data_IF_583161422290
#
_entry.id   IF_583161422290
#
_cell.length_a   1.000
_cell.length_b   1.000
_cell.length_c   1.000
_cell.angle_alpha   90.00
_cell.angle_beta   90.00
_cell.angle_gamma   90.00
#
_symmetry.space_group_name_H-M   'P 1'
#
loop_
_entity.id
_entity.type
_entity.pdbx_description
1 polymer ?
#
# COMPACT_ATOMS: atom_id res chain seq x y z
N UNK A 1 -8.68 -6.66 19.87
CA UNK A 1 -6.99 -6.45 18.89
C UNK A 1 -7.15 -7.55 17.89
N UNK A 2 -6.62 -8.30 18.37
CA UNK A 2 -5.70 -9.36 17.48
C UNK A 2 -6.74 -9.57 16.42
N UNK A 3 -7.74 -10.15 16.88
CA UNK A 3 -8.91 -10.45 16.10
C UNK A 3 -9.12 -9.47 14.65
N UNK A 4 -10.22 -8.05 15.49
CA UNK A 4 -10.04 -6.74 14.60
C UNK A 4 -8.90 -6.43 13.53
N UNK A 5 -7.44 -6.75 14.11
CA UNK A 5 -6.69 -6.02 13.35
C UNK A 5 -5.98 -7.17 11.97
N UNK A 6 -6.62 -8.60 11.77
CA UNK A 6 -6.78 -9.44 10.87
C UNK A 6 -8.22 -9.32 10.19
N UNK A 7 -9.24 -9.28 10.24
CA UNK A 7 -10.61 -8.83 9.72
C UNK A 7 -10.49 -7.87 9.19
N UNK A 8 -10.56 -6.88 9.85
CA UNK A 8 -10.55 -5.17 9.04
C UNK A 8 -9.86 -4.77 7.61
N UNK A 9 -8.11 -5.13 8.08
CA UNK A 9 -7.50 -4.82 6.82
C UNK A 9 -7.40 -5.79 5.88
N UNK A 10 -7.96 -7.51 6.05
CA UNK A 10 -8.36 -7.97 5.06
C UNK A 10 -10.08 -7.58 4.62
N UNK A 11 -10.64 -7.37 5.13
CA UNK A 11 -11.75 -6.83 4.58
C UNK A 11 -11.95 -5.83 3.82
N UNK A 12 -11.10 -4.59 3.87
CA UNK A 12 -10.57 -3.36 3.19
C UNK A 12 -9.71 -4.07 1.93
N UNK A 13 -8.81 -4.66 1.79
CA UNK A 13 -8.04 -5.26 0.74
C UNK A 13 -8.75 -6.10 -0.12
N UNK A 14 -9.75 -7.33 0.38
CA UNK A 14 -10.72 -8.17 -0.59
C UNK A 14 -11.22 -7.88 -1.02
N UNK A 15 -12.48 -6.60 -0.18
CA UNK A 15 -13.53 -6.43 -0.57
C UNK A 15 -14.03 -4.91 -1.17
N UNK A 16 -13.72 -4.17 -0.10
CA UNK A 16 -13.48 -2.59 -0.15
C UNK A 16 -12.60 -2.06 -1.49
N UNK A 17 -10.97 -2.45 -1.36
CA UNK A 17 -10.21 -2.47 -2.91
C UNK A 17 -10.57 -2.35 -4.10
N UNK A 18 -11.68 -3.80 -3.93
CA UNK A 18 -12.45 -4.28 -5.14
C UNK A 18 -13.28 -3.38 -5.61
N UNK A 19 -14.14 -2.42 -4.59
CA UNK A 19 -15.55 -1.68 -5.01
C UNK A 19 -15.06 -0.87 -5.15
N UNK A 20 -14.22 -0.37 -4.56
CA UNK A 20 -13.88 1.50 -4.84
C UNK A 20 -13.31 1.68 -6.13
N UNK A 21 -13.98 2.18 -7.04
CA UNK A 21 -13.34 2.85 -8.16
C UNK A 21 -12.28 3.57 -7.64
N UNK A 22 -11.95 4.38 -7.13
CA UNK A 22 -10.83 5.50 -6.38
C UNK A 22 -9.62 4.31 -6.30
N UNK A 23 -10.20 3.32 -4.70
CA UNK A 23 -8.59 2.77 -4.77
C UNK A 23 -8.14 1.93 -6.15
N UNK A 24 -9.20 0.91 -7.00
CA UNK A 24 -8.55 0.71 -8.04
C UNK A 24 -7.63 1.26 -8.99
N UNK A 25 -7.49 2.81 -8.93
CA UNK A 25 -6.68 3.55 -9.21
C UNK A 25 -5.29 4.02 -8.41
N UNK A 26 -5.43 3.00 -7.65
CA UNK A 26 -4.05 3.09 -6.25
C UNK A 26 -3.66 2.13 -6.61
N UNK A 27 -2.03 1.85 -7.18
CA UNK A 27 -1.00 0.61 -7.64
C UNK A 27 -0.57 0.01 -6.19
N UNK A 28 -0.89 -0.32 -5.41
CA UNK A 28 -0.66 -0.59 -3.97
C UNK A 28 -0.31 -2.63 -4.00
N UNK A 29 0.80 -2.42 -4.76
CA UNK A 29 1.61 -4.13 -5.28
C UNK A 29 1.75 -4.70 -3.87
N UNK A 30 2.08 -4.63 -2.79
CA UNK A 30 2.06 -5.17 -1.43
C UNK A 30 0.96 -4.95 -0.26
N UNK A 31 0.10 -4.43 -1.19
CA UNK A 31 -1.07 -4.17 -0.20
C UNK A 31 -0.67 -3.35 1.22
N UNK A 32 0.08 -2.34 1.34
CA UNK A 32 0.72 -1.34 2.32
C UNK A 32 -0.15 -0.45 2.73
N UNK A 33 -1.32 -0.21 2.28
CA UNK A 33 -1.74 0.92 2.40
C UNK A 33 -3.27 0.01 3.62
N UNK A 34 -3.58 -1.06 3.39
CA UNK A 34 -4.19 -1.67 3.98
C UNK A 34 -3.89 -2.43 5.10
N UNK A 35 -2.35 -2.86 5.03
CA UNK A 35 -1.97 -3.45 6.54
C UNK A 35 -1.22 -2.56 7.65
N UNK A 36 -0.99 -1.16 7.01
CA UNK A 36 -0.10 -0.73 7.66
C UNK A 36 -0.87 0.67 8.07
N UNK A 37 -1.35 1.12 6.90
CA UNK A 37 -2.60 2.83 7.17
C UNK A 37 -3.66 2.18 8.11
N UNK A 38 -4.38 1.21 7.76
CA UNK A 38 -5.69 1.07 7.76
C UNK A 38 -5.46 0.17 9.29
N UNK A 39 -4.74 -0.68 9.30
CA UNK A 39 -4.32 -1.58 10.35
C UNK A 39 -3.98 -0.61 11.75
N UNK A 40 -2.74 0.00 11.75
CA UNK A 40 -2.50 1.41 12.31
C UNK A 40 -3.37 1.76 13.09
N UNK A 41 -4.26 2.70 12.05
CA UNK A 41 -5.17 3.61 12.18
C UNK A 41 -6.38 2.75 13.48
N UNK A 42 -6.49 1.76 13.05
CA UNK A 42 -7.50 0.89 13.72
C UNK A 42 -6.84 0.46 15.15
N UNK A 43 -5.83 0.43 15.21
CA UNK A 43 -4.54 0.00 16.46
C UNK A 43 -4.51 1.36 17.48
N UNK A 44 -4.72 2.44 16.62
CA UNK A 44 -4.47 3.68 17.53
C UNK A 44 -5.98 3.84 18.23
N UNK A 45 -7.08 3.53 17.43
CA UNK A 45 -8.83 3.89 17.99
C UNK A 45 -9.13 2.83 19.04
N UNK A 46 -8.55 1.75 18.81
CA UNK A 46 -8.93 0.50 19.95
C UNK A 46 -7.81 0.76 20.66
N UNK A 47 -6.61 1.43 21.11
CA UNK A 47 -6.05 2.16 22.08
C UNK A 47 -6.88 3.43 22.60
N UNK A 48 -7.40 3.88 21.91
CA UNK A 48 -7.89 4.77 22.49
C UNK A 48 -9.26 4.43 23.36
N UNK A 49 -10.21 3.07 23.46
CA UNK A 49 -11.14 2.46 23.40
C UNK A 49 -10.66 1.70 25.04
N UNK A 50 -9.40 0.61 24.59
CA UNK A 50 -9.19 0.05 25.55
C UNK A 50 -8.12 -0.01 26.53
N UNK A 51 -7.39 1.22 26.38
CA UNK A 51 -6.19 1.54 27.47
C UNK A 51 -6.81 1.40 28.86
N UNK A 52 -5.74 0.21 29.34
CA UNK A 52 -6.25 -0.17 30.42
C UNK A 52 -5.95 1.09 31.93
N UNK A 53 -6.27 1.53 32.77
CA UNK A 53 -5.81 2.32 33.71
C UNK A 53 -4.85 2.08 34.63
N UNK A 54 -4.50 1.02 34.61
CA UNK A 54 -3.44 0.14 35.77
C UNK A 54 -1.70 0.16 35.03
N UNK A 55 -2.35 0.13 33.86
CA UNK A 55 -0.82 -0.55 33.14
C UNK A 55 -0.68 0.79 32.82
N UNK A 56 -1.41 2.22 32.13
CA UNK A 56 -1.23 3.42 31.94
C UNK A 56 -0.39 3.61 33.02
N UNK A 57 -0.82 3.93 34.61
CA UNK A 57 -0.47 4.86 35.46
C UNK A 57 0.98 3.80 35.92
N UNK A 58 1.73 2.32 35.38
CA UNK A 58 2.85 2.29 35.53
C UNK A 58 3.75 2.39 34.24
N UNK A 59 3.36 3.14 33.48
CA UNK A 59 4.39 3.19 32.16
C UNK A 59 4.16 4.36 31.87
N UNK A 60 3.12 5.37 31.72
CA UNK A 60 3.15 6.68 31.21
C UNK A 60 3.30 8.04 32.26
N UNK A 61 4.18 9.08 31.88
CA UNK A 61 3.77 10.12 32.57
C UNK A 61 2.82 10.80 32.85
N UNK A 62 1.97 10.61 31.95
CA UNK A 62 0.66 11.45 31.96
C UNK A 62 -0.30 10.58 32.62
N UNK A 63 -0.75 11.18 33.91
CA UNK A 63 -1.63 10.54 34.88
C UNK A 63 -3.12 10.62 34.49
N UNK A 64 -3.83 9.93 34.92
CA UNK A 64 -4.95 9.35 34.91
C UNK A 64 -5.47 9.09 33.32
N UNK A 65 -4.35 8.39 32.37
CA UNK A 65 -4.78 8.54 31.45
C UNK A 65 -5.71 6.63 31.61
N UNK A 66 -6.55 6.65 30.85
CA UNK A 66 -7.47 5.50 30.29
C UNK A 66 -8.13 5.60 28.84
N UNK A 67 -8.51 4.37 28.59
CA UNK A 67 -9.07 4.43 27.69
C UNK A 67 -10.73 4.58 27.48
N UNK A 68 -11.71 4.91 26.55
CA UNK A 68 -12.86 5.49 26.64
C UNK A 68 -13.89 4.30 27.60
N UNK A 69 -13.93 2.82 27.57
CA UNK A 69 -14.40 2.13 27.81
C UNK A 69 -14.52 1.94 29.62
N UNK A 70 -13.82 2.58 30.01
CA UNK A 70 -13.32 2.96 32.03
C UNK A 70 -14.31 4.19 31.96
N UNK A 71 -14.73 4.45 31.16
CA UNK A 71 -15.24 5.83 31.52
C UNK A 71 -14.82 7.17 31.91
N UNK A 72 -15.67 8.12 32.72
CA UNK A 72 -14.83 9.36 33.04
C UNK A 72 -14.26 10.06 31.65
N UNK A 73 -13.07 10.44 32.11
CA UNK A 73 -12.03 11.06 31.12
C UNK A 73 -11.55 10.47 30.26
N UNK A 74 -12.23 8.85 29.96
CA UNK A 74 -11.84 8.20 28.84
C UNK A 74 -11.84 8.48 27.30
N UNK A 75 -12.77 9.14 26.96
CA UNK A 75 -13.19 9.36 25.73
C UNK A 75 -11.54 10.57 24.90
N UNK A 76 -11.78 11.21 26.07
CA UNK A 76 -10.18 11.74 25.32
C UNK A 76 -9.27 11.23 25.03
N UNK A 77 -8.99 9.91 25.48
CA UNK A 77 -8.31 8.99 25.05
C UNK A 77 -8.15 8.57 23.51
N UNK A 78 -9.45 8.65 23.00
CA UNK A 78 -10.01 8.07 21.55
C UNK A 78 -8.99 9.28 20.75
N UNK A 79 -9.75 10.99 21.40
CA UNK A 79 -9.26 11.74 20.61
C UNK A 79 -8.06 12.20 20.19
N UNK A 80 -7.49 12.25 21.16
CA UNK A 80 -5.92 12.19 21.13
C UNK A 80 -4.89 10.99 20.27
N UNK A 81 -5.64 9.70 19.98
CA UNK A 81 -5.34 8.90 19.16
C UNK A 81 -5.74 9.51 17.54
N UNK A 82 -7.24 9.47 17.71
CA UNK A 82 -7.40 10.56 16.07
C UNK A 82 -6.57 11.62 15.82
N UNK A 83 -6.49 12.42 16.38
CA UNK A 83 -5.03 13.51 16.11
C UNK A 83 -3.99 13.38 15.96
N UNK A 84 -3.54 12.51 16.92
CA UNK A 84 -1.84 11.85 16.81
C UNK A 84 -2.19 10.90 14.89
N UNK A 85 -3.21 10.35 14.81
CA UNK A 85 -3.31 9.49 13.71
C UNK A 85 -3.57 10.28 12.51
N UNK A 86 -4.47 11.73 12.65
CA UNK A 86 -4.63 12.70 11.45
C UNK A 86 -3.22 13.36 11.24
N UNK A 87 -2.51 13.46 12.41
CA UNK A 87 -1.10 13.94 11.99
C UNK A 87 0.01 13.39 10.94
N UNK A 88 0.15 12.49 11.86
CA UNK A 88 0.56 10.93 11.14
C UNK A 88 0.77 11.35 9.38
N UNK A 89 -0.68 10.84 9.32
CA UNK A 89 -1.27 10.47 7.95
C UNK A 89 -0.86 11.90 7.26
N UNK A 90 -1.29 13.33 7.68
CA UNK A 90 -1.38 14.50 7.19
C UNK A 90 0.77 14.65 6.83
N UNK A 91 1.30 14.62 7.41
CA UNK A 91 2.25 14.83 7.60
C UNK A 91 3.09 13.82 6.43
N UNK A 92 2.97 12.69 6.66
CA UNK A 92 3.51 11.57 5.90
C UNK A 92 2.81 12.07 3.89
N UNK A 93 1.44 12.49 3.55
CA UNK A 93 1.21 13.34 2.94
C UNK A 93 2.00 14.34 2.18
N UNK A 94 1.99 15.22 3.01
CA UNK A 94 2.85 16.59 2.39
C UNK A 94 4.40 16.34 2.11
N UNK A 95 5.15 15.59 3.56
CA UNK A 95 6.11 15.23 3.28
C UNK A 95 6.91 14.26 2.45
N UNK A 96 6.22 12.91 1.81
CA UNK A 96 6.52 12.67 1.04
C UNK A 96 6.13 12.98 -0.11
N UNK A 97 5.22 13.19 -0.67
CA UNK A 97 4.72 14.03 -1.71
C UNK A 97 5.94 14.85 -2.31
N UNK A 98 6.13 15.84 -1.51
CA UNK A 98 7.60 16.35 -1.77
C UNK A 98 8.81 16.32 -2.15
N UNK A 99 9.30 14.91 -1.64
CA UNK A 99 10.34 14.39 -1.29
C UNK A 99 10.04 13.51 -3.03
N UNK A 100 8.96 12.78 -3.27
CA UNK A 100 8.89 12.11 -4.35
C UNK A 100 8.92 13.24 -5.63
N UNK A 101 8.36 14.26 -5.63
CA UNK A 101 8.25 14.96 -6.74
C UNK A 101 9.61 16.02 -6.77
N UNK A 102 10.37 15.94 -5.73
CA UNK A 102 11.94 16.88 -5.78
C UNK A 102 12.62 15.51 -6.68
N UNK A 103 12.47 14.31 -5.99
CA UNK A 103 13.00 12.98 -6.59
C UNK A 103 13.29 13.18 -8.20
N UNK A 104 11.56 12.76 -8.52
CA UNK A 104 11.24 13.12 -10.13
C UNK A 104 11.80 14.40 -11.34
N UNK A 105 12.28 15.19 -10.54
CA UNK A 105 12.96 15.91 -11.15
C UNK A 105 14.08 15.81 -11.36
N UNK A 106 14.77 14.90 -11.10
CA UNK A 106 16.20 14.34 -11.09
C UNK A 106 16.60 13.43 -11.93
N UNK A 107 15.47 12.25 -11.70
CA UNK A 107 15.34 10.82 -12.07
C UNK A 107 13.36 10.19 -11.85
N UNK A 108 13.16 9.69 -13.20
CA UNK A 108 12.17 9.83 -13.29
C UNK A 108 11.83 8.27 -12.59
N UNK A 109 10.74 8.27 -11.15
CA UNK A 109 10.34 7.60 -10.25
C UNK A 109 9.48 6.10 -10.74
N UNK A 110 8.89 6.39 -11.97
CA UNK A 110 8.42 5.24 -12.37
C UNK A 110 8.82 5.17 -14.31
N UNK A 111 9.10 4.08 -14.55
CA UNK A 111 9.74 3.61 -15.76
C UNK A 111 8.57 3.58 -17.04
N UNK A 112 9.29 3.75 -18.18
CA UNK A 112 8.00 3.65 -18.96
C UNK A 112 7.21 2.97 -19.25
N UNK A 113 6.16 2.91 -19.68
CA UNK A 113 4.67 1.41 -19.96
C UNK A 113 5.34 0.47 -20.87
N UNK A 114 6.07 0.90 -21.77
CA UNK A 114 6.37 -0.10 -21.95
C UNK A 114 7.24 -1.03 -21.19
N UNK A 115 8.28 -0.82 -20.72
CA UNK A 115 9.17 -1.74 -19.97
C UNK A 115 8.53 -2.25 -18.82
N UNK A 116 7.81 -1.35 -18.09
CA UNK A 116 7.11 -2.22 -17.65
C UNK A 116 6.22 -3.18 -17.54
N UNK A 117 5.71 -3.29 -19.14
CA UNK A 117 5.21 -4.41 -19.54
C UNK A 117 5.75 -5.61 -19.64
N UNK A 118 7.18 -5.44 -20.44
CA UNK A 118 8.66 -6.85 -19.83
C UNK A 118 8.99 -7.12 -19.06
N UNK A 119 8.76 -6.04 -18.14
CA UNK A 119 9.53 -6.29 -16.32
C UNK A 119 10.41 -6.43 -16.25
N UNK A 120 11.33 -7.17 -15.49
CA UNK A 120 12.83 -7.25 -14.64
C UNK A 120 13.62 -7.50 -15.72
N UNK A 121 13.23 -7.86 -16.91
CA UNK A 121 14.24 -8.28 -18.10
C UNK A 121 14.45 -7.02 -18.85
N UNK A 122 13.23 -6.01 -18.74
CA UNK A 122 13.64 -4.70 -19.37
C UNK A 122 14.98 -3.95 -18.66
N UNK A 123 15.31 -4.27 -17.40
CA UNK A 123 16.56 -3.48 -16.46
C UNK A 123 17.45 -4.14 -16.19
N UNK A 124 16.95 -5.65 -15.73
CA UNK A 124 17.98 -6.44 -15.41
C UNK A 124 18.78 -7.47 -16.38
N UNK A 125 17.96 -7.68 -17.31
CA UNK A 125 18.24 -8.35 -18.56
C UNK A 125 18.22 -9.98 -18.05
N UNK A 126 17.56 -9.99 -17.19
CA UNK A 126 17.52 -12.01 -16.38
C UNK A 126 15.94 -12.20 -16.32
N UNK A 127 15.67 -13.35 -16.61
CA UNK A 127 14.14 -14.05 -16.40
C UNK A 127 14.41 -14.55 -14.80
N UNK A 128 13.90 -14.15 -14.07
CA UNK A 128 12.86 -15.09 -12.78
C UNK A 128 13.68 -16.54 -12.69
N UNK A 129 12.63 -16.74 -13.69
CA UNK A 129 12.46 -18.29 -14.22
C UNK A 129 12.35 -18.78 -15.22
N UNK A 130 13.36 -19.09 -16.00
CA UNK A 130 13.96 -19.37 -17.25
C UNK A 130 12.84 -21.11 -17.76
N UNK A 131 11.53 -20.78 -17.21
CA UNK A 131 10.82 -22.46 -17.43
C UNK A 131 10.01 -22.72 -18.64
N UNK A 132 10.77 -21.57 -19.81
CA UNK A 132 10.20 -21.90 -21.33
C UNK A 132 11.27 -20.84 -22.04
N UNK A 133 12.27 -20.60 -21.52
CA UNK A 133 12.98 -19.44 -22.32
C UNK A 133 14.51 -20.41 -22.47
N UNK A 134 14.96 -19.75 -24.01
CA UNK A 134 16.02 -20.69 -24.50
C UNK A 134 16.82 -20.38 -23.85
N UNK A 135 17.35 -19.22 -22.99
CA UNK A 135 18.39 -17.97 -22.57
C UNK A 135 18.97 -16.64 -23.22
N UNK A 136 18.41 -16.77 -24.35
CA UNK A 136 18.35 -15.81 -25.32
C UNK A 136 17.64 -14.57 -23.92
N UNK A 137 19.24 -13.30 -24.24
CA UNK A 137 18.43 -12.38 -23.93
C UNK A 137 17.95 -11.15 -24.34
N UNK A 138 16.53 -10.50 -24.59
CA UNK A 138 15.66 -9.77 -24.89
C UNK A 138 16.70 -8.54 -25.33
N UNK A 139 16.99 -8.26 -26.80
CA UNK A 139 17.19 -7.21 -27.24
C UNK A 139 16.50 -6.13 -27.64
N UNK A 140 16.29 -5.04 -27.18
CA UNK A 140 15.27 -4.03 -27.62
C UNK A 140 15.52 -3.10 -29.06
N UNK A 141 16.85 -3.88 -29.40
CA UNK A 141 17.16 -3.18 -30.69
C UNK A 141 16.58 -4.05 -32.02
N UNK A 142 16.26 -5.25 -31.57
CA UNK A 142 16.00 -5.97 -32.83
C UNK A 142 14.45 -5.81 -33.04
N UNK A 143 13.54 -5.41 -32.36
CA UNK A 143 12.58 -5.45 -32.06
C UNK A 143 11.76 -3.95 -32.04
N UNK A 144 12.26 -3.31 -33.62
CA UNK A 144 11.62 -2.11 -33.21
C UNK A 144 10.44 -1.99 -33.86
N UNK A 145 9.48 -0.59 -33.76
CA UNK A 145 7.76 -0.69 -33.65
C UNK A 145 7.94 -1.24 -35.38
N UNK A 146 6.99 -2.14 -35.76
CA UNK A 146 6.72 -2.57 -36.29
C UNK A 146 5.01 -2.07 -36.72
N UNK A 147 4.17 -0.88 -37.24
CA UNK A 147 3.21 -0.34 -37.67
C UNK A 147 2.55 -1.45 -38.36
N UNK A 148 2.09 -2.56 -37.21
CA UNK A 148 0.89 -3.40 -37.95
C UNK A 148 -0.74 -3.00 -38.16
N UNK A 149 -0.52 -2.05 -39.15
CA UNK A 149 -2.13 -1.58 -39.89
C UNK A 149 -2.49 -3.00 -40.56
N UNK A 150 -2.61 -4.40 -39.92
CA UNK A 150 -4.09 -5.24 -40.20
C UNK A 150 -4.30 -6.52 -39.58
N UNK A 151 -6.02 -6.61 -39.37
CA UNK A 151 -6.66 -7.34 -39.24
C UNK A 151 -6.30 -8.74 -38.35
N UNK A 152 -6.93 -9.20 -37.63
CA UNK A 152 -6.98 -10.74 -36.75
C UNK A 152 -6.70 -11.74 -36.58
N UNK A 153 -5.90 -11.64 -35.83
CA UNK A 153 -5.05 -12.19 -34.57
C UNK A 153 -5.10 -12.40 -33.01
N UNK A 154 -5.72 -13.00 -32.67
CA UNK A 154 -6.38 -13.29 -30.80
C UNK A 154 -4.56 -13.80 -30.44
N UNK A 155 -4.17 -12.72 -29.93
CA UNK A 155 -3.05 -13.34 -29.08
C UNK A 155 -3.26 -13.81 -27.84
N UNK A 156 -3.52 -14.75 -27.20
CA UNK A 156 -3.71 -15.73 -25.97
C UNK A 156 -2.50 -15.29 -25.66
N UNK A 157 -2.64 -14.37 -24.62
CA UNK A 157 -1.59 -13.90 -23.69
C UNK A 157 -1.65 -14.93 -22.46
N UNK A 158 -0.86 -15.37 -21.88
CA UNK A 158 -0.67 -16.84 -20.81
C UNK A 158 -0.98 -15.63 -19.58
N UNK A 159 -2.32 -14.97 -19.73
CA UNK A 159 -2.43 -14.46 -17.94
C UNK A 159 -3.98 -14.26 -18.15
N UNK A 160 -4.81 -15.11 -18.51
CA UNK A 160 -6.06 -15.74 -18.39
C UNK A 160 -5.96 -16.50 -17.02
N UNK A 161 -5.90 -15.94 -15.88
CA UNK A 161 -6.48 -16.97 -14.94
C UNK A 161 -7.45 -16.21 -13.84
N UNK A 162 -8.83 -17.13 -13.54
CA UNK A 162 -9.84 -16.77 -13.22
C UNK A 162 -10.18 -15.70 -11.88
#
# INVERSE_FOLDING_TARGET
MGILSGSVPWFTMMIVHKKSPILQKIDDTLGVFHTHAVAGLLGGMLTGLFAEPKLCALFLPVTNSRGGVYGGSGGMQLLKQLAGGAFIIGWNLVVTSIICVVINLVIPLRMSEEQLLIGDDAVHGEEAYALWGDGEKYDSTKHGYSDDNNNNKTSTGATQVV
#
